data_IF_810892308420
#
_entry.id   IF_810892308420
#
_cell.length_a   1.000
_cell.length_b   1.000
_cell.length_c   1.000
_cell.angle_alpha   90.00
_cell.angle_beta   90.00
_cell.angle_gamma   90.00
#
_symmetry.space_group_name_H-M   'P 1'
#
loop_
_entity.id
_entity.type
_entity.pdbx_description
1 polymer ?
#
# COMPACT_ATOMS: atom_id res chain seq x y z
N UNK A 1 -11.80 -25.84 -0.39
CA UNK A 1 -12.52 -24.57 -1.09
C UNK A 1 -14.02 -24.58 -0.06
N UNK A 2 -14.23 -23.28 0.42
CA UNK A 2 -15.32 -23.56 1.50
C UNK A 2 -16.73 -23.18 0.81
N UNK A 3 -17.70 -23.62 1.16
CA UNK A 3 -19.23 -23.30 0.66
C UNK A 3 -19.68 -22.10 0.90
N UNK A 4 -18.97 -21.39 1.37
CA UNK A 4 -19.37 -19.68 1.83
C UNK A 4 -18.87 -18.79 0.62
N UNK A 5 -17.77 -19.63 -0.25
CA UNK A 5 -17.17 -18.76 -1.61
C UNK A 5 -17.99 -19.24 -2.82
N UNK A 6 -19.31 -20.00 -2.45
CA UNK A 6 -19.92 -20.63 -3.71
C UNK A 6 -21.64 -19.71 -3.44
N UNK A 7 -22.27 -19.52 -1.85
CA UNK A 7 -22.94 -19.30 -1.32
C UNK A 7 -22.80 -17.46 -1.45
N UNK A 8 -21.59 -16.34 -1.38
CA UNK A 8 -20.78 -15.43 -1.73
C UNK A 8 -20.13 -15.37 -2.58
N UNK A 9 -19.85 -15.32 -3.82
CA UNK A 9 -19.04 -15.24 -4.54
C UNK A 9 -18.43 -13.87 -4.65
N UNK A 10 -17.24 -13.54 -4.66
CA UNK A 10 -16.05 -12.22 -4.56
C UNK A 10 -16.84 -11.71 -6.14
N UNK A 11 -17.24 -10.37 -6.31
CA UNK A 11 -17.38 -9.60 -7.34
C UNK A 11 -16.29 -8.53 -7.46
N UNK A 12 -16.18 -8.48 -8.93
CA UNK A 12 -15.03 -7.39 -9.55
C UNK A 12 -15.10 -6.05 -8.99
N UNK A 13 -14.75 -5.38 -8.21
CA UNK A 13 -14.39 -3.80 -7.63
C UNK A 13 -15.16 -3.00 -8.80
N UNK A 14 -14.66 -3.25 -10.08
CA UNK A 14 -14.76 -2.51 -11.15
C UNK A 14 -15.94 -2.59 -12.20
N UNK A 15 -16.50 -3.85 -12.61
CA UNK A 15 -16.98 -4.34 -13.72
C UNK A 15 -18.18 -5.72 -12.87
N UNK A 16 -18.46 -6.05 -11.59
CA UNK A 16 -19.25 -6.69 -11.13
C UNK A 16 -18.97 -8.16 -11.70
N UNK A 17 -18.06 -8.53 -12.32
CA UNK A 17 -17.64 -10.24 -12.64
C UNK A 17 -17.57 -11.05 -11.38
N UNK A 18 -17.86 -12.26 -11.16
CA UNK A 18 -18.41 -12.81 -10.40
C UNK A 18 -16.90 -13.90 -10.48
N UNK A 19 -16.62 -13.79 -9.24
CA UNK A 19 -15.26 -15.02 -8.80
C UNK A 19 -14.05 -14.49 -8.61
N UNK A 20 -14.21 -12.88 -8.38
CA UNK A 20 -12.79 -12.34 -8.62
C UNK A 20 -13.35 -10.50 -7.98
N UNK A 21 -12.12 -10.54 -6.73
CA UNK A 21 -11.83 -8.88 -6.31
C UNK A 21 -11.40 -8.17 -7.68
N UNK A 22 -10.70 -7.57 -8.21
CA UNK A 22 -10.18 -7.50 -9.58
C UNK A 22 -10.37 -8.25 -10.48
N UNK A 23 -10.42 -8.35 -11.82
CA UNK A 23 -10.71 -9.27 -12.80
C UNK A 23 -9.84 -9.18 -14.00
N UNK A 24 -8.66 -9.92 -14.47
CA UNK A 24 -7.83 -9.10 -14.83
C UNK A 24 -7.58 -7.95 -16.25
N UNK A 25 -8.75 -8.37 -16.87
CA UNK A 25 -9.43 -7.29 -17.68
C UNK A 25 -9.24 -5.60 -17.15
N UNK A 26 -10.06 -5.28 -15.90
CA UNK A 26 -10.32 -4.58 -15.39
C UNK A 26 -9.11 -3.98 -14.42
N UNK A 27 -8.05 -5.07 -13.56
CA UNK A 27 -6.80 -5.06 -13.83
C UNK A 27 -5.70 -3.96 -14.85
N UNK A 28 -5.81 -4.36 -15.47
CA UNK A 28 -5.27 -4.27 -16.96
C UNK A 28 -5.71 -2.42 -17.13
N UNK A 29 -6.96 -1.94 -16.59
CA UNK A 29 -6.63 -0.43 -16.55
C UNK A 29 -6.56 0.53 -15.59
N UNK A 30 -6.28 -0.03 -14.57
CA UNK A 30 -5.60 0.43 -13.33
C UNK A 30 -4.35 1.43 -13.66
N UNK A 31 -4.29 2.47 -13.85
CA UNK A 31 -2.89 3.69 -13.95
C UNK A 31 -2.08 2.95 -13.35
N UNK A 32 -1.07 2.90 -13.16
CA UNK A 32 0.42 2.78 -12.54
C UNK A 32 0.98 4.03 -12.23
N UNK A 33 1.21 4.41 -11.13
CA UNK A 33 2.08 5.86 -10.97
C UNK A 33 3.31 5.70 -11.53
N UNK A 34 4.05 6.75 -11.72
CA UNK A 34 5.29 7.20 -12.24
C UNK A 34 6.43 6.95 -10.68
N UNK A 35 7.39 6.76 -10.77
CA UNK A 35 7.94 7.03 -9.91
C UNK A 35 8.87 8.46 -9.44
N UNK A 36 8.06 8.62 -8.61
CA UNK A 36 8.04 10.10 -7.88
C UNK A 36 8.37 10.91 -6.53
N UNK A 37 8.73 11.51 -6.25
CA UNK A 37 9.47 11.76 -4.76
C UNK A 37 8.05 12.46 -3.88
N UNK A 38 7.36 11.65 -3.01
CA UNK A 38 6.28 11.79 -2.24
C UNK A 38 6.19 13.37 -1.58
N UNK A 39 7.25 13.74 -1.58
CA UNK A 39 7.14 15.57 -0.78
C UNK A 39 6.91 16.18 -2.24
N UNK A 40 7.31 16.16 -3.29
CA UNK A 40 7.47 17.32 -4.51
C UNK A 40 6.56 16.69 -5.47
N UNK A 41 6.25 15.37 -5.88
CA UNK A 41 5.51 14.68 -6.79
C UNK A 41 6.69 15.07 -7.95
N UNK A 42 7.41 15.15 -8.13
CA UNK A 42 8.63 15.39 -9.22
C UNK A 42 9.07 13.87 -9.39
N UNK A 43 9.83 13.47 -10.74
CA UNK A 43 10.15 12.27 -10.86
C UNK A 43 11.35 11.79 -10.37
N UNK A 44 11.64 10.89 -10.05
CA UNK A 44 12.61 10.49 -8.74
C UNK A 44 13.48 9.07 -9.04
N UNK A 45 14.38 8.76 -9.39
CA UNK A 45 14.59 7.56 -9.98
C UNK A 45 14.59 6.16 -8.42
N UNK A 46 13.73 5.51 -8.98
CA UNK A 46 13.74 3.81 -7.68
C UNK A 46 13.03 4.59 -7.03
N UNK A 47 12.09 5.35 -7.08
CA UNK A 47 10.81 6.18 -5.91
C UNK A 47 11.52 6.98 -4.98
N UNK A 48 12.89 7.60 -5.12
CA UNK A 48 13.82 7.75 -3.72
C UNK A 48 12.83 9.33 -3.57
N UNK A 49 12.69 9.73 -1.96
CA UNK A 49 12.85 10.76 -2.12
C UNK A 49 14.23 11.72 -2.42
N UNK A 50 13.91 12.79 -3.04
CA UNK A 50 14.93 14.04 -3.09
C UNK A 50 15.46 14.22 -1.71
N UNK A 51 16.80 14.34 -1.99
CA UNK A 51 17.48 15.00 -0.89
C UNK A 51 17.22 16.19 0.02
N UNK A 52 17.02 17.32 -0.59
CA UNK A 52 16.32 18.50 -0.45
C UNK A 52 15.16 18.53 -0.23
N UNK A 53 13.87 17.51 -0.61
CA UNK A 53 12.56 17.24 0.33
C UNK A 53 12.87 16.40 1.18
N UNK A 54 13.86 16.25 1.99
CA UNK A 54 14.04 15.74 3.15
C UNK A 54 15.12 14.83 3.05
N UNK A 55 15.72 15.02 4.50
CA UNK A 55 17.01 15.04 4.67
C UNK A 55 17.31 13.69 4.85
N UNK A 56 16.15 12.69 5.19
CA UNK A 56 15.77 10.80 5.26
C UNK A 56 15.92 10.02 4.24
N UNK A 57 17.48 9.04 3.64
CA UNK A 57 16.76 8.70 2.49
C UNK A 57 15.53 8.03 2.69
N UNK A 58 14.98 7.85 2.22
CA UNK A 58 13.53 6.75 2.13
C UNK A 58 12.77 6.62 0.62
N UNK A 59 12.52 5.28 0.57
CA UNK A 59 12.22 5.15 -0.59
C UNK A 59 10.39 4.54 -0.73
N UNK A 60 9.45 5.53 -1.02
CA UNK A 60 8.24 5.61 -1.46
C UNK A 60 7.65 4.66 -2.49
N UNK A 61 7.50 3.83 -2.70
CA UNK A 61 6.89 3.07 -3.91
C UNK A 61 5.11 3.22 -3.79
N UNK A 62 4.74 3.86 -4.76
CA UNK A 62 3.03 4.02 -5.20
C UNK A 62 2.72 2.90 -6.14
N UNK A 63 1.40 2.30 -5.82
CA UNK A 63 1.12 1.44 -6.77
C UNK A 63 0.32 1.97 -7.89
N UNK A 64 -0.76 2.59 -7.71
CA UNK A 64 -1.60 3.24 -8.58
C UNK A 64 -2.31 4.22 -8.59
N UNK A 65 -2.97 5.13 -9.05
CA UNK A 65 -3.63 6.03 -9.48
C UNK A 65 -5.22 6.20 -8.74
N UNK A 66 -5.40 6.58 -7.69
CA UNK A 66 -6.62 6.76 -7.13
C UNK A 66 -7.43 7.61 -8.16
N UNK A 67 -8.35 6.70 -8.98
CA UNK A 67 -9.26 7.73 -9.72
C UNK A 67 -10.53 7.57 -8.92
N UNK A 68 -11.50 8.68 -8.98
CA UNK A 68 -12.68 9.19 -8.58
C UNK A 68 -14.04 7.87 -8.24
N UNK A 69 -13.47 6.81 -9.61
CA UNK A 69 -14.34 5.98 -9.84
C UNK A 69 -13.74 4.86 -8.67
N UNK A 70 -12.72 4.38 -8.97
CA UNK A 70 -11.86 3.38 -7.90
C UNK A 70 -12.52 3.64 -6.62
N UNK A 71 -12.28 4.94 -5.94
CA UNK A 71 -12.13 5.51 -4.91
C UNK A 71 -13.52 4.85 -4.05
N UNK A 72 -14.91 5.68 -5.07
CA UNK A 72 -16.12 5.22 -4.78
C UNK A 72 -16.42 4.01 -4.55
N UNK A 73 -16.09 3.26 -5.06
CA UNK A 73 -16.15 1.51 -5.37
C UNK A 73 -15.22 1.23 -3.44
N UNK A 74 -13.72 1.46 -3.76
CA UNK A 74 -13.37 1.06 -2.62
C UNK A 74 -13.89 1.45 -1.34
N UNK A 75 -14.36 2.45 -0.93
CA UNK A 75 -14.99 3.60 -0.17
C UNK A 75 -16.24 2.55 0.41
N UNK A 76 -17.30 1.97 -0.66
CA UNK A 76 -17.65 1.47 -0.45
C UNK A 76 -17.80 -0.13 0.15
N UNK A 77 -16.42 -0.82 0.08
CA UNK A 77 -16.13 -1.86 0.04
C UNK A 77 -15.54 -1.64 1.61
N UNK A 78 -15.07 -0.75 1.94
CA UNK A 78 -14.53 -0.29 3.09
C UNK A 78 -15.54 0.47 3.98
N UNK A 79 -16.86 0.40 4.47
CA UNK A 79 -17.47 1.14 4.66
C UNK A 79 -18.04 -0.33 5.22
N UNK A 80 -18.07 -1.26 4.46
CA UNK A 80 -18.61 -2.63 4.77
C UNK A 80 -17.48 -3.60 5.68
N UNK A 81 -16.38 -3.45 6.02
CA UNK A 81 -15.00 -3.87 6.25
C UNK A 81 -14.98 -4.83 5.42
N UNK A 82 -14.89 -4.76 3.71
CA UNK A 82 -14.34 -5.78 3.11
C UNK A 82 -12.97 -5.09 2.57
N UNK A 83 -12.16 -6.09 2.60
CA UNK A 83 -10.59 -5.68 2.19
C UNK A 83 -10.13 -6.61 1.33
N UNK A 84 -10.82 -7.51 0.56
CA UNK A 84 -10.41 -8.46 -0.26
C UNK A 84 -9.99 -7.45 -1.66
N UNK A 85 -10.42 -6.41 -2.08
CA UNK A 85 -9.66 -6.22 -3.16
C UNK A 85 -8.21 -5.10 -2.83
N UNK A 86 -8.21 -4.62 -1.76
CA UNK A 86 -6.81 -4.19 -1.21
C UNK A 86 -5.76 -5.17 -1.09
N UNK A 87 -6.31 -6.35 -0.76
CA UNK A 87 -5.21 -7.65 -0.48
C UNK A 87 -4.83 -8.03 -1.44
N UNK A 88 -5.40 -8.18 -2.87
CA UNK A 88 -5.46 -8.38 -4.16
C UNK A 88 -4.59 -7.20 -4.70
N UNK A 89 -4.67 -6.16 -4.53
CA UNK A 89 -3.50 -4.89 -5.21
C UNK A 89 -2.79 -4.88 -4.29
N UNK A 90 -2.69 -5.14 -2.99
CA UNK A 90 -0.96 -5.56 -2.06
C UNK A 90 -0.15 -6.67 -2.79
N UNK A 91 -0.36 -7.63 -2.75
CA UNK A 91 0.24 -8.58 -2.95
C UNK A 91 0.12 -8.87 -4.90
N UNK A 92 -0.53 -7.86 -5.73
CA UNK A 92 0.07 -7.61 -7.08
C UNK A 92 1.27 -6.88 -6.94
N UNK A 93 0.96 -5.42 -6.23
CA UNK A 93 2.40 -4.39 -5.90
C UNK A 93 3.58 -5.11 -5.32
N UNK A 94 3.41 -5.74 -4.54
CA UNK A 94 4.56 -6.54 -3.52
C UNK A 94 5.21 -7.93 -4.71
N UNK A 95 4.52 -8.43 -5.57
CA UNK A 95 4.84 -9.51 -6.10
C UNK A 95 6.43 -9.38 -7.00
N UNK A 96 6.98 -9.86 -6.62
CA UNK A 96 8.57 -9.97 -6.91
C UNK A 96 9.39 -8.87 -6.03
N UNK A 97 8.77 -8.45 -4.90
CA UNK A 97 9.84 -7.97 -3.68
C UNK A 97 10.07 -8.78 -2.44
N UNK A 98 10.96 -9.05 -2.21
CA UNK A 98 12.20 -9.78 -1.44
C UNK A 98 11.70 -8.88 -0.07
N UNK A 99 10.96 -9.48 0.63
CA UNK A 99 10.15 -8.82 2.31
C UNK A 99 10.76 -9.33 3.62
N UNK A 100 11.49 -10.39 3.39
CA UNK A 100 12.26 -11.07 4.46
C UNK A 100 13.07 -10.39 5.81
N UNK A 101 13.72 -9.45 5.21
CA UNK A 101 14.46 -8.66 6.30
C UNK A 101 13.89 -6.97 6.97
N UNK A 102 12.73 -7.24 6.30
CA UNK A 102 11.76 -5.77 6.89
C UNK A 102 11.12 -6.08 8.17
N UNK A 103 11.06 -5.41 9.03
CA UNK A 103 10.05 -4.69 9.93
C UNK A 103 8.83 -4.05 9.88
N UNK A 104 7.52 -4.79 9.71
CA UNK A 104 6.25 -4.23 8.45
C UNK A 104 5.59 -3.42 9.77
N UNK A 105 5.79 -1.48 9.28
CA UNK A 105 4.68 -0.93 10.16
C UNK A 105 3.19 -0.47 8.85
N UNK A 106 2.44 -0.49 9.97
CA UNK A 106 1.06 0.60 9.24
C UNK A 106 1.49 1.92 8.98
N UNK A 107 1.26 2.67 7.88
CA UNK A 107 1.41 3.78 7.54
C UNK A 107 0.16 4.84 8.91
N UNK A 108 0.75 5.40 9.72
CA UNK A 108 -0.09 6.31 10.70
C UNK A 108 -0.82 7.03 9.53
N UNK A 109 -2.01 6.97 9.99
CA UNK A 109 -3.17 7.96 9.28
C UNK A 109 -4.54 8.17 10.21
N UNK A 110 -4.98 9.60 9.71
CA UNK A 110 -6.50 9.99 10.69
C UNK A 110 -7.55 9.27 10.25
N UNK A 111 -7.45 9.16 8.71
CA UNK A 111 -8.70 8.54 7.92
C UNK A 111 -8.29 7.13 7.81
N UNK A 112 -7.63 6.22 7.65
CA UNK A 112 -7.00 5.04 6.68
C UNK A 112 -6.44 4.22 8.17
N UNK A 113 -6.35 4.53 9.12
CA UNK A 113 -5.61 4.02 10.08
C UNK A 113 -6.25 1.95 10.26
N UNK A 114 -7.33 1.69 10.12
CA UNK A 114 -7.55 0.58 10.08
C UNK A 114 -7.47 -0.20 8.79
N UNK A 115 -7.51 0.22 7.44
CA UNK A 115 -6.63 -0.74 6.31
C UNK A 115 -5.43 -0.33 6.50
N UNK A 116 -4.87 0.46 7.08
CA UNK A 116 -3.62 0.30 6.88
C UNK A 116 -3.29 -0.77 7.95
N UNK A 117 -3.82 -0.75 9.17
CA UNK A 117 -3.71 -1.77 10.10
C UNK A 117 -3.49 -3.21 9.64
N UNK A 118 -4.73 -3.27 8.64
CA UNK A 118 -5.11 -4.62 8.00
C UNK A 118 -4.33 -5.06 7.09
N UNK A 119 -3.37 -4.29 6.42
CA UNK A 119 -2.33 -4.61 5.00
C UNK A 119 -1.11 -4.79 5.64
N UNK A 120 -0.79 -4.29 6.86
CA UNK A 120 0.39 -4.38 7.62
C UNK A 120 0.25 -5.97 8.09
N UNK A 121 -0.65 -5.93 8.77
CA UNK A 121 -1.00 -6.95 9.70
C UNK A 121 -0.92 -8.26 8.21
N UNK A 122 -1.55 -8.39 6.98
CA UNK A 122 -1.62 -9.24 6.13
C UNK A 122 -0.74 -9.53 6.05
N UNK A 123 0.74 -8.55 5.48
CA UNK A 123 1.99 -8.93 5.10
C UNK A 123 2.98 -9.38 6.29
N UNK A 124 2.97 -9.15 7.82
CA UNK A 124 3.47 -9.79 8.87
C UNK A 124 2.83 -11.09 8.81
N UNK A 125 2.23 -11.71 8.73
CA UNK A 125 1.49 -13.05 8.63
C UNK A 125 1.86 -13.94 7.81
N UNK A 126 2.61 -12.99 6.40
CA UNK A 126 2.99 -13.88 4.92
C UNK A 126 4.29 -13.89 5.44
N UNK A 127 5.33 -13.42 5.90
CA UNK A 127 6.61 -13.15 5.81
C UNK A 127 7.28 -13.94 7.10
N UNK A 128 8.36 -14.43 6.68
CA UNK A 128 9.45 -14.81 7.96
C UNK A 128 9.89 -14.21 9.33
N UNK A 129 10.54 -14.15 10.33
CA UNK A 129 10.69 -13.36 11.57
C UNK A 129 12.23 -13.39 11.22
N UNK A 130 13.31 -13.26 10.21
CA UNK A 130 14.34 -14.09 10.19
C UNK A 130 15.42 -12.41 9.77
N UNK A 131 16.22 -12.08 10.94
CA UNK A 131 16.95 -11.05 10.64
C UNK A 131 16.31 -9.74 10.25
N UNK A 132 15.64 -9.28 11.02
CA UNK A 132 14.58 -8.01 10.26
C UNK A 132 15.42 -6.80 10.47
N UNK A 133 16.36 -6.03 10.02
CA UNK A 133 17.05 -4.40 10.06
C UNK A 133 16.35 -3.50 9.45
N UNK A 134 15.73 -3.62 8.72
CA UNK A 134 15.02 -2.68 7.70
C UNK A 134 13.31 -2.23 7.77
N UNK A 135 12.91 -1.70 8.01
CA UNK A 135 11.52 -0.80 8.14
C UNK A 135 10.86 -0.69 7.07
N UNK A 136 9.99 -1.02 6.59
CA UNK A 136 8.75 -0.91 5.74
C UNK A 136 7.22 -0.60 6.09
N UNK A 137 6.53 0.50 5.56
CA UNK A 137 5.69 1.17 6.00
C UNK A 137 4.82 0.87 5.32
N UNK A 138 3.86 0.14 5.57
CA UNK A 138 2.42 0.02 4.23
C UNK A 138 1.04 0.51 4.95
N UNK A 139 0.63 1.02 3.91
CA UNK A 139 -0.40 1.66 3.39
C UNK A 139 -1.21 2.08 2.54
N UNK A 140 -2.76 2.98 2.58
CA UNK A 140 -3.59 2.65 1.21
C UNK A 140 -2.84 3.95 0.47
N UNK A 141 -2.88 5.50 1.13
CA UNK A 141 -1.90 6.62 0.79
C UNK A 141 -1.83 7.38 1.75
N UNK A 142 -0.75 7.95 1.51
CA UNK A 142 -0.91 9.70 2.41
C UNK A 142 -1.52 10.70 2.53
N UNK A 143 -2.16 10.89 3.58
CA UNK A 143 -3.39 11.54 3.89
C UNK A 143 -2.84 13.05 4.36
N UNK A 144 -1.36 12.88 5.61
CA UNK A 144 -1.10 14.05 5.91
C UNK A 144 0.96 13.89 5.64
N UNK A 145 1.54 14.41 5.17
CA UNK A 145 2.67 13.88 4.31
C UNK A 145 3.85 14.95 5.73
N UNK A 146 3.22 15.84 6.39
CA UNK A 146 3.95 16.12 7.67
C UNK A 146 4.00 15.02 8.49
N UNK A 147 2.86 14.36 9.13
CA UNK A 147 2.63 12.96 10.13
C UNK A 147 3.31 12.22 9.51
N UNK A 148 3.64 11.69 8.25
CA UNK A 148 4.38 10.78 7.19
C UNK A 148 5.58 11.30 7.40
N UNK A 149 6.48 12.04 7.17
CA UNK A 149 7.48 12.52 7.30
C UNK A 149 7.69 12.59 9.13
N UNK A 150 6.84 12.69 10.00
CA UNK A 150 7.46 12.60 11.46
C UNK A 150 7.62 11.33 11.35
N UNK A 151 6.82 10.25 10.95
CA UNK A 151 6.59 8.83 11.27
C UNK A 151 8.17 8.52 10.70
N UNK A 152 8.62 8.83 9.79
CA UNK A 152 10.15 8.27 9.38
C UNK A 152 11.09 8.92 10.08
N UNK A 153 10.98 9.97 10.81
CA UNK A 153 12.23 10.56 11.29
C UNK A 153 12.22 9.57 12.79
N UNK A 154 10.82 9.44 13.24
CA UNK A 154 11.18 8.11 14.41
C UNK A 154 11.52 6.80 14.28
N UNK A 155 11.26 6.63 13.09
CA UNK A 155 11.78 5.14 12.80
C UNK A 155 13.57 5.13 12.69
N UNK A 156 14.04 6.75 11.74
CA UNK A 156 15.23 6.32 11.02
C UNK A 156 16.46 6.73 13.06
N UNK A 157 15.51 6.91 13.71
CA UNK A 157 16.45 7.25 15.43
C UNK A 157 16.65 6.01 16.04
N UNK A 158 14.97 5.08 15.37
CA UNK A 158 14.96 3.43 16.47
C UNK A 158 15.54 2.84 15.82
N UNK A 159 15.65 2.94 14.10
CA UNK A 159 16.07 1.57 13.39
C UNK A 159 17.37 2.01 12.68
N UNK A 160 18.45 0.79 12.55
CA UNK A 160 19.59 1.23 12.13
C UNK A 160 19.75 1.22 10.57
N UNK A 161 18.52 0.46 10.03
CA UNK A 161 18.57 0.30 8.73
C UNK A 161 17.70 0.81 7.83
N UNK A 162 17.54 0.52 6.59
CA UNK A 162 16.79 1.15 5.40
C UNK A 162 15.22 1.02 5.77
N UNK A 163 14.35 2.39 5.68
CA UNK A 163 13.46 2.83 5.61
C UNK A 163 12.74 2.75 3.93
N UNK A 164 11.38 1.96 4.31
CA UNK A 164 11.02 1.87 2.78
C UNK A 164 8.98 1.99 3.08
N UNK A 165 8.62 2.58 1.93
CA UNK A 165 7.45 2.96 2.28
C UNK A 165 6.80 1.97 1.06
N UNK A 166 5.08 1.45 0.77
CA UNK A 166 4.78 0.69 0.06
C UNK A 166 3.32 0.98 -0.21
N UNK A 167 2.72 2.13 -0.75
CA UNK A 167 1.47 2.83 -1.12
C UNK A 167 1.13 2.57 -2.16
N UNK A 168 -0.65 1.99 -1.79
CA UNK A 168 -1.78 0.94 -2.85
C UNK A 168 -1.45 1.97 -3.66
N UNK A 169 -2.12 3.66 -3.32
CA UNK A 169 -2.51 4.52 -3.93
C UNK A 169 -1.59 5.51 -3.93
N UNK A 170 -2.14 6.72 -5.23
CA UNK A 170 -1.16 8.09 -5.35
C UNK A 170 -2.32 8.87 -5.28
N UNK A 171 -3.09 9.79 -4.46
CA UNK A 171 -4.16 10.50 -4.88
C UNK A 171 -4.21 11.47 -6.15
N UNK A 172 -5.02 11.23 -6.85
CA UNK A 172 -4.90 12.17 -8.66
C UNK A 172 -5.66 13.34 -7.78
#
# INVERSE_FOLDING_TARGET
>A
MHILEYLFPRQCLICSRVGFDICDKCFTTIKHTLPECFVCNKLSNGYRCHKKCFNISVQCLTGWYLTKSLRLNLDKQKSLQIYSSYIYLLNKLVSGIQLDNYKIYPLSSTRNQRINDYLASFLRNKIGKNNQKNVLIIGEYIDDINSFKKQITEFSLKEPGDIKAILLFKNS
#
